data_IF_526001929098
#
_entry.id   IF_526001929098
#
_cell.length_a   1.000
_cell.length_b   1.000
_cell.length_c   1.000
_cell.angle_alpha   90.00
_cell.angle_beta   90.00
_cell.angle_gamma   90.00
#
_symmetry.space_group_name_H-M   'P 1'
#
loop_
_entity.id
_entity.type
_entity.pdbx_description
1 polymer ?
#
# COMPACT_ATOMS: atom_id res chain seq x y z
N UNK A 1 42.83 -18.29 -5.93
CA UNK A 1 41.77 -17.04 -5.74
C UNK A 1 40.49 -17.03 -6.76
N UNK A 2 40.91 -17.20 -8.11
CA UNK A 2 39.79 -17.05 -8.75
C UNK A 2 38.33 -18.56 -8.27
N UNK A 3 38.86 -19.61 -8.13
CA UNK A 3 37.95 -20.49 -8.14
C UNK A 3 36.95 -20.08 -6.96
N UNK A 4 37.52 -19.19 -5.79
CA UNK A 4 36.24 -19.13 -4.58
C UNK A 4 35.04 -17.77 -4.83
N UNK A 5 35.70 -17.02 -6.23
CA UNK A 5 34.57 -16.13 -6.34
C UNK A 5 33.44 -16.83 -7.38
N UNK A 6 34.33 -17.82 -8.45
CA UNK A 6 33.39 -18.75 -9.28
C UNK A 6 32.12 -19.55 -8.43
N UNK A 7 32.96 -20.05 -7.11
CA UNK A 7 31.92 -20.54 -6.41
C UNK A 7 30.55 -20.35 -5.93
N UNK A 8 31.07 -18.91 -5.33
CA UNK A 8 30.48 -17.66 -4.42
C UNK A 8 29.21 -17.32 -5.59
N UNK A 9 29.80 -16.71 -6.81
CA UNK A 9 29.10 -16.62 -8.01
C UNK A 9 28.28 -17.68 -8.34
N UNK A 10 28.08 -18.96 -8.41
CA UNK A 10 27.19 -19.82 -8.89
C UNK A 10 26.54 -20.42 -6.81
N UNK A 11 26.98 -20.08 -6.18
CA UNK A 11 26.11 -20.19 -5.20
C UNK A 11 24.91 -19.41 -4.78
N UNK A 12 25.42 -17.79 -4.83
CA UNK A 12 24.45 -16.74 -5.33
C UNK A 12 23.86 -16.82 -6.25
N UNK A 13 24.18 -17.04 -7.84
CA UNK A 13 22.86 -17.39 -8.92
C UNK A 13 22.25 -18.88 -8.59
N UNK A 14 22.60 -20.02 -7.84
CA UNK A 14 22.08 -20.79 -7.59
C UNK A 14 20.70 -20.35 -6.28
N UNK A 15 20.94 -19.90 -5.66
CA UNK A 15 20.20 -18.88 -4.50
C UNK A 15 19.42 -18.27 -5.08
N UNK A 16 19.90 -17.21 -6.21
CA UNK A 16 18.58 -16.47 -7.17
C UNK A 16 17.77 -17.16 -7.75
N UNK A 17 17.92 -18.36 -8.72
CA UNK A 17 17.57 -19.44 -9.50
C UNK A 17 16.52 -19.97 -8.48
N UNK A 18 16.65 -20.60 -7.24
CA UNK A 18 15.86 -21.44 -6.27
C UNK A 18 14.69 -20.07 -5.57
N UNK A 19 15.08 -19.34 -5.80
CA UNK A 19 14.29 -17.52 -5.29
C UNK A 19 13.52 -17.66 -5.95
N UNK A 20 13.49 -17.93 -7.07
CA UNK A 20 12.06 -17.48 -8.25
C UNK A 20 11.00 -18.57 -8.58
N UNK A 21 11.86 -19.65 -8.02
CA UNK A 21 10.80 -21.12 -8.40
C UNK A 21 9.47 -21.31 -7.83
N UNK A 22 10.10 -20.85 -6.01
CA UNK A 22 8.99 -20.79 -5.15
C UNK A 22 7.57 -20.41 -4.78
N UNK A 23 7.95 -18.93 -5.92
CA UNK A 23 6.37 -17.89 -5.67
C UNK A 23 5.50 -18.34 -6.54
N UNK A 24 4.95 -18.84 -7.27
CA UNK A 24 4.11 -18.97 -8.38
C UNK A 24 3.11 -19.92 -7.64
N UNK A 25 2.65 -20.50 -6.37
CA UNK A 25 1.94 -21.32 -5.91
C UNK A 25 1.63 -20.93 -4.01
N UNK A 26 2.41 -19.33 -3.63
CA UNK A 26 1.82 -19.19 -2.40
C UNK A 26 0.54 -18.62 -2.06
N UNK A 27 0.07 -19.43 -0.92
CA UNK A 27 -1.19 -18.58 -0.45
C UNK A 27 -1.10 -17.51 -0.57
N UNK A 28 -2.58 -16.30 -0.56
CA UNK A 28 -2.98 -15.32 -0.71
C UNK A 28 -2.28 -14.77 1.11
N UNK A 29 -1.95 -15.50 1.98
CA UNK A 29 -1.46 -14.75 3.18
C UNK A 29 0.27 -14.33 2.79
N UNK A 30 0.29 -15.36 2.42
CA UNK A 30 2.44 -15.15 2.82
C UNK A 30 2.46 -15.09 1.32
N UNK A 31 1.59 -14.74 0.00
CA UNK A 31 2.21 -13.77 -0.74
C UNK A 31 1.97 -12.37 -0.74
N UNK A 32 1.05 -11.81 -0.13
CA UNK A 32 0.80 -10.53 0.76
C UNK A 32 1.62 -9.99 2.04
N UNK A 33 2.30 -11.02 2.54
CA UNK A 33 2.85 -10.70 4.16
C UNK A 33 4.75 -10.66 2.87
N UNK A 34 4.65 -11.14 2.31
CA UNK A 34 5.92 -11.12 1.26
C UNK A 34 5.93 -9.84 0.63
N UNK A 35 5.23 -9.54 -0.11
CA UNK A 35 4.53 -7.87 -0.94
C UNK A 35 4.67 -6.95 0.00
N UNK A 36 4.32 -6.68 0.81
CA UNK A 36 4.27 -6.28 2.06
C UNK A 36 5.40 -5.70 2.59
N UNK A 37 6.12 -6.66 3.16
CA UNK A 37 7.89 -6.19 3.28
C UNK A 37 8.35 -5.93 2.21
N UNK A 38 8.09 -6.25 1.38
CA UNK A 38 9.20 -5.63 -0.08
C UNK A 38 8.36 -4.47 -0.22
N UNK A 39 6.77 -3.98 0.06
CA UNK A 39 6.57 -2.74 0.12
C UNK A 39 7.35 -1.61 0.84
N UNK A 40 7.67 -2.62 2.10
CA UNK A 40 8.13 -1.46 3.40
C UNK A 40 9.84 -1.53 3.40
N UNK A 41 10.04 -2.03 3.04
CA UNK A 41 11.81 -1.98 1.98
C UNK A 41 11.77 -0.98 1.54
N UNK A 42 11.01 -0.73 0.28
CA UNK A 42 10.72 0.21 -0.86
C UNK A 42 10.91 1.30 -0.68
N UNK A 43 9.45 1.60 0.79
CA UNK A 43 9.40 3.04 1.52
C UNK A 43 10.47 3.13 2.06
N UNK A 44 11.57 2.91 2.46
CA UNK A 44 12.81 3.19 3.10
C UNK A 44 13.56 3.03 2.34
N UNK A 45 13.60 3.52 1.02
CA UNK A 45 14.13 3.52 0.11
C UNK A 45 15.79 2.64 0.02
N UNK A 46 14.90 1.25 0.82
CA UNK A 46 16.47 -0.13 0.65
C UNK A 46 15.94 -1.30 -0.28
N UNK A 47 15.27 -0.65 -1.05
CA UNK A 47 15.61 -1.88 -2.66
C UNK A 47 16.16 -1.21 -3.80
N UNK A 48 16.61 -2.01 -4.62
CA UNK A 48 16.67 -1.35 -5.69
C UNK A 48 16.09 -2.19 -6.86
N UNK A 49 16.13 -1.71 -8.27
CA UNK A 49 15.21 -1.78 -9.16
C UNK A 49 14.51 -3.04 -9.52
N UNK A 50 15.12 -4.33 -9.14
CA UNK A 50 14.80 -5.30 -9.43
C UNK A 50 13.62 -5.82 -8.33
N UNK A 51 14.23 -5.38 -6.89
CA UNK A 51 13.31 -5.66 -5.44
C UNK A 51 11.87 -5.00 -5.71
N UNK A 52 12.04 -3.52 -6.39
CA UNK A 52 10.76 -2.80 -6.67
C UNK A 52 10.16 -3.78 -7.53
N UNK A 53 10.55 -3.98 -8.97
CA UNK A 53 9.78 -5.04 -9.67
C UNK A 53 9.07 -6.40 -9.01
N UNK A 54 9.89 -6.77 -8.47
CA UNK A 54 9.74 -7.73 -8.25
C UNK A 54 8.76 -7.36 -7.10
N UNK A 55 8.42 -6.88 -5.97
CA UNK A 55 7.58 -6.07 -5.27
C UNK A 55 6.07 -6.25 -5.98
N UNK A 56 6.14 -5.22 -7.19
CA UNK A 56 5.00 -4.77 -7.78
C UNK A 56 4.57 -6.01 -8.69
N UNK A 57 5.37 -7.42 -9.07
CA UNK A 57 4.65 -8.33 -9.11
C UNK A 57 3.99 -9.17 -8.90
N UNK A 58 4.94 -9.66 -7.33
CA UNK A 58 4.34 -10.24 -6.02
C UNK A 58 2.76 -9.77 -5.88
N UNK A 59 2.04 -8.33 -5.78
CA UNK A 59 1.58 -7.41 -5.74
C UNK A 59 0.47 -7.35 -6.69
N UNK A 60 0.66 -7.46 -7.59
CA UNK A 60 -0.04 -8.25 -9.20
C UNK A 60 -0.90 -9.09 -8.82
N UNK A 61 -0.31 -10.37 -8.51
CA UNK A 61 -0.47 -11.49 -8.27
C UNK A 61 -1.70 -11.86 -6.75
N UNK A 62 -1.30 -11.05 -5.90
CA UNK A 62 -2.49 -10.51 -4.75
C UNK A 62 -3.32 -10.02 -4.99
N UNK A 63 -3.60 -8.89 -6.14
CA UNK A 63 -4.67 -8.51 -6.74
C UNK A 63 -5.64 -9.77 -7.54
N UNK A 64 -5.08 -10.22 -8.44
CA UNK A 64 -5.63 -11.06 -9.10
C UNK A 64 -6.46 -12.33 -7.78
N UNK A 65 -5.84 -12.21 -7.20
CA UNK A 65 -6.32 -13.26 -6.09
C UNK A 65 -7.23 -13.18 -4.84
N UNK A 66 -7.11 -11.84 -4.56
CA UNK A 66 -8.26 -11.34 -4.09
C UNK A 66 -9.48 -10.67 -4.68
N UNK A 67 -9.39 -10.39 -6.18
CA UNK A 67 -10.52 -10.57 -7.15
C UNK A 67 -11.21 -11.77 -7.36
N UNK A 68 -10.56 -12.80 -7.83
CA UNK A 68 -11.09 -14.35 -8.05
C UNK A 68 -11.23 -15.27 -6.38
N UNK A 69 -10.62 -14.40 -5.45
CA UNK A 69 -11.53 -14.98 -4.12
C UNK A 69 -13.10 -14.12 -3.97
N UNK A 70 -12.95 -13.30 -4.52
CA UNK A 70 -14.61 -12.03 -4.51
C UNK A 70 -14.45 -11.60 -2.88
N UNK A 71 -13.71 -11.44 -2.90
CA UNK A 71 -13.22 -10.99 -1.10
C UNK A 71 -13.97 -9.56 -0.34
N UNK A 72 -14.28 -8.57 -1.73
CA UNK A 72 -15.09 -7.75 -1.39
C UNK A 72 -16.06 -7.54 -1.73
N UNK A 73 -17.38 -7.03 -1.98
CA UNK A 73 -18.26 -7.29 -2.69
C UNK A 73 -18.79 -5.30 -2.70
N UNK A 74 -19.38 -5.32 -4.28
CA UNK A 74 -19.91 -3.50 -4.16
C UNK A 74 -21.19 -3.48 -3.52
N UNK A 75 -21.97 -4.38 -2.54
CA UNK A 75 -23.10 -4.24 -1.71
C UNK A 75 -22.51 -4.51 0.00
N UNK A 76 -21.34 -4.26 0.40
CA UNK A 76 -20.67 -4.87 1.65
C UNK A 76 -20.60 -2.89 1.84
N UNK A 77 -20.51 -3.56 3.49
CA UNK A 77 -19.89 -2.24 4.35
C UNK A 77 -18.46 -2.67 4.89
N UNK A 78 -17.97 -1.34 5.51
CA UNK A 78 -16.70 -1.68 6.21
C UNK A 78 -17.32 -2.70 7.05
N UNK A 79 -18.46 -2.46 7.84
CA UNK A 79 -18.53 -3.57 8.52
C UNK A 79 -18.91 -5.46 8.48
N UNK A 80 -19.33 -5.54 6.86
CA UNK A 80 -19.20 -6.99 6.89
C UNK A 80 -17.82 -7.39 6.27
N UNK A 81 -17.14 -6.56 6.17
CA UNK A 81 -15.33 -6.88 5.86
C UNK A 81 -14.91 -7.51 7.20
N UNK A 82 -14.47 -9.28 7.09
CA UNK A 82 -13.93 -9.74 8.10
C UNK A 82 -12.21 -9.19 8.55
N UNK A 83 -12.32 -9.11 10.36
CA UNK A 83 -10.81 -8.28 10.56
C UNK A 83 -10.09 -8.80 9.39
N UNK A 84 -9.70 -10.37 9.23
CA UNK A 84 -8.75 -10.90 8.62
C UNK A 84 -8.88 -10.52 7.33
N UNK A 85 -9.51 -10.05 6.49
CA UNK A 85 -9.44 -9.39 5.44
C UNK A 85 -9.02 -7.96 4.85
N UNK A 86 -9.47 -7.05 5.99
CA UNK A 86 -9.23 -5.93 6.23
C UNK A 86 -7.55 -5.36 5.16
N UNK A 87 -6.78 -6.39 5.38
CA UNK A 87 -5.35 -6.01 5.07
C UNK A 87 -5.33 -6.28 3.73
N UNK A 88 -5.92 -6.77 2.80
CA UNK A 88 -6.13 -7.28 1.84
C UNK A 88 -6.67 -5.83 0.85
N UNK A 89 -7.34 -5.33 1.23
CA UNK A 89 -7.64 -3.59 0.86
C UNK A 89 -6.87 -2.69 0.32
N UNK A 90 -5.32 -2.88 0.92
CA UNK A 90 -3.95 -2.05 0.61
C UNK A 90 -3.16 -2.63 -0.09
N UNK A 91 -4.21 -3.69 -1.09
CA UNK A 91 -3.05 -4.38 -1.89
C UNK A 91 -2.65 -2.97 -3.22
N UNK A 92 -4.12 -2.88 -3.33
CA UNK A 92 -3.94 -1.50 -4.99
C UNK A 92 -3.15 -0.86 -4.40
N UNK A 93 -3.44 0.29 -3.00
CA UNK A 93 -2.74 1.04 -2.36
C UNK A 93 -1.24 0.97 -2.55
N UNK A 94 -0.48 -0.14 -2.23
CA UNK A 94 0.84 -0.50 -1.93
C UNK A 94 1.41 -0.63 -3.52
N UNK A 95 0.48 -1.29 -5.11
CA UNK A 95 0.48 -1.47 -5.80
C UNK A 95 1.33 -0.09 -6.70
N UNK A 96 0.12 0.60 -6.54
CA UNK A 96 0.71 2.13 -6.91
C UNK A 96 1.72 2.60 -6.22
N UNK A 97 2.20 2.49 -4.97
CA UNK A 97 3.67 3.17 -4.42
C UNK A 97 4.69 2.48 -5.00
N UNK A 98 4.43 1.50 -5.02
CA UNK A 98 5.97 0.59 -5.81
C UNK A 98 5.48 0.22 -7.28
N UNK A 99 5.01 1.15 -8.03
CA UNK A 99 4.46 1.18 -9.91
C UNK A 99 5.75 2.64 -9.90
N UNK A 100 5.13 3.90 -9.12
CA UNK A 100 5.37 5.16 -9.33
C UNK A 100 6.94 4.90 -9.42
N UNK A 101 7.49 4.26 -8.46
CA UNK A 101 8.89 3.79 -7.58
C UNK A 101 9.71 3.26 -9.43
N UNK A 102 9.08 3.13 -10.20
CA UNK A 102 10.12 1.74 -11.21
C UNK A 102 10.32 2.92 -11.67
N UNK A 103 11.68 2.65 -12.36
CA UNK A 103 12.71 3.26 -13.97
C UNK A 103 12.03 3.00 -14.79
N UNK A 104 11.74 3.55 -15.21
CA UNK A 104 11.54 3.83 -16.69
C UNK A 104 11.94 5.05 -17.75
N UNK A 105 12.45 4.71 -19.24
CA UNK A 105 12.95 5.96 -19.87
C UNK A 105 11.84 6.53 -19.97
N UNK A 106 10.33 6.35 -20.84
CA UNK A 106 9.27 6.78 -20.82
C UNK A 106 8.69 6.88 -19.29
N UNK A 107 8.47 7.59 -18.67
CA UNK A 107 7.93 8.03 -17.46
C UNK A 107 6.15 7.66 -17.48
N UNK A 108 5.50 8.25 -18.65
CA UNK A 108 3.91 8.48 -18.72
C UNK A 108 3.52 6.78 -18.26
N UNK A 109 3.58 6.16 -19.08
CA UNK A 109 2.92 4.19 -18.73
C UNK A 109 3.52 4.17 -16.98
N UNK A 110 4.34 4.69 -16.63
CA UNK A 110 4.52 4.21 -15.18
C UNK A 110 3.47 5.36 -13.97
N UNK A 111 3.36 6.29 -14.40
CA UNK A 111 2.45 7.45 -13.66
C UNK A 111 0.60 7.55 -13.84
N UNK A 112 0.36 6.83 -15.18
CA UNK A 112 -0.86 6.64 -15.64
C UNK A 112 -1.14 4.83 -14.69
N UNK A 113 -0.22 3.93 -14.70
CA UNK A 113 -0.82 2.47 -13.70
C UNK A 113 -0.59 2.88 -12.42
N UNK A 114 0.60 3.70 -12.26
CA UNK A 114 -0.01 3.86 -10.60
C UNK A 114 -0.90 4.89 -10.15
N UNK A 115 -1.17 5.63 -10.97
CA UNK A 115 -2.67 6.41 -10.79
C UNK A 115 -3.80 5.31 -11.13
N UNK A 116 -3.92 4.27 -11.66
CA UNK A 116 -4.99 3.51 -12.14
C UNK A 116 -5.01 2.46 -11.09
N UNK A 117 -3.88 2.20 -10.06
CA UNK A 117 -4.32 1.06 -8.88
C UNK A 117 -4.36 1.78 -7.92
N UNK A 118 -3.70 3.23 -7.49
CA UNK A 118 -4.68 4.51 -6.29
C UNK A 118 -6.38 4.58 -6.59
N UNK A 119 -6.06 4.67 -7.89
CA UNK A 119 -7.68 5.08 -8.22
C UNK A 119 -8.48 3.91 -7.49
N UNK A 120 -7.93 2.67 -7.84
CA UNK A 120 -8.69 1.28 -7.70
C UNK A 120 -9.27 1.15 -6.29
N UNK A 121 -8.16 1.50 -5.78
CA UNK A 121 -7.79 1.57 -3.96
C UNK A 121 -8.78 2.42 -3.71
N UNK A 122 -9.07 3.66 -4.03
CA UNK A 122 -10.11 4.70 -3.70
C UNK A 122 -11.57 3.73 -3.95
N UNK A 123 -11.77 3.90 -5.48
CA UNK A 123 -13.05 3.02 -5.84
C UNK A 123 -13.19 2.20 -4.59
N UNK A 124 -12.97 1.01 -4.26
CA UNK A 124 -12.93 0.26 -3.14
C UNK A 124 -13.40 0.41 -1.87
N UNK A 125 -12.19 1.78 -1.38
CA UNK A 125 -12.48 2.51 -0.05
C UNK A 125 -13.87 3.34 -0.55
N UNK A 126 -14.22 3.78 -1.51
CA UNK A 126 -15.69 4.65 -1.40
C UNK A 126 -16.76 3.61 -1.51
N UNK A 127 -17.02 2.45 -2.12
CA UNK A 127 -17.98 1.95 -1.98
C UNK A 127 -18.01 1.09 -0.48
N UNK A 128 -16.66 0.80 0.08
CA UNK A 128 -16.89 0.42 1.65
C UNK A 128 -17.49 1.38 2.54
N UNK A 129 -17.92 2.63 2.32
CA UNK A 129 -17.90 3.81 2.89
C UNK A 129 -16.71 4.10 3.94
N UNK A 130 -15.00 3.64 3.57
CA UNK A 130 -14.47 3.67 4.35
C UNK A 130 -13.87 5.69 4.35
N UNK A 131 -14.64 6.20 3.32
CA UNK A 131 -14.02 7.85 2.65
C UNK A 131 -14.48 8.53 3.35
N UNK A 132 -14.55 9.93 4.15
CA UNK A 132 -14.87 10.43 4.67
C UNK A 132 -15.52 11.50 3.94
N UNK A 133 -16.69 11.69 3.82
CA UNK A 133 -18.14 12.48 3.10
C UNK A 133 -17.05 13.52 2.52
N UNK A 134 -16.72 14.82 3.33
CA UNK A 134 -16.06 15.55 3.18
C UNK A 134 -14.66 15.46 2.03
N UNK A 135 -14.23 14.69 2.26
CA UNK A 135 -13.05 13.87 1.16
C UNK A 135 -13.45 13.72 -0.35
N UNK A 136 -14.63 12.53 -0.03
CA UNK A 136 -15.06 12.40 -1.38
C UNK A 136 -15.82 13.04 -2.27
N UNK A 137 -16.61 14.41 -1.51
CA UNK A 137 -17.20 15.63 -2.05
C UNK A 137 -16.57 16.19 -3.05
N UNK A 138 -15.26 16.51 -2.40
CA UNK A 138 -13.73 17.17 -3.24
C UNK A 138 -13.50 16.30 -4.19
N UNK A 139 -13.58 14.94 -4.08
CA UNK A 139 -12.72 14.02 -4.50
C UNK A 139 -13.34 13.68 -6.06
N UNK A 140 -14.91 14.19 -6.09
CA UNK A 140 -16.09 14.00 -6.95
C UNK A 140 -15.75 15.62 -7.72
N UNK A 141 -15.77 16.45 -6.82
CA UNK A 141 -16.04 17.98 -7.89
C UNK A 141 -14.56 18.16 -8.58
N UNK A 142 -13.48 17.00 -8.65
CA UNK A 142 -12.33 17.87 -9.57
C UNK A 142 -11.71 19.06 -9.72
N UNK A 143 -11.03 19.55 -10.66
CA UNK A 143 -10.36 20.76 -10.36
C UNK A 143 -11.48 21.99 -11.06
N UNK A 144 -12.21 21.80 -10.51
CA UNK A 144 -13.55 23.03 -10.74
C UNK A 144 -13.53 23.56 -9.00
N UNK A 145 -12.21 23.55 -7.88
CA UNK A 145 -12.21 24.57 -7.08
C UNK A 145 -11.04 25.60 -6.84
N UNK A 146 -11.63 26.19 -5.93
CA UNK A 146 -11.19 27.53 -5.74
C UNK A 146 -10.12 27.40 -4.41
N UNK A 147 -8.71 28.42 -4.85
CA UNK A 147 -7.54 28.07 -3.93
C UNK A 147 -7.71 27.86 -2.56
N UNK A 148 -8.87 28.16 -2.33
CA UNK A 148 -9.30 28.04 -0.97
C UNK A 148 -10.04 26.65 -0.33
N UNK A 149 -10.45 26.40 -1.39
CA UNK A 149 -11.17 25.20 -0.97
C UNK A 149 -10.00 23.65 -0.96
N UNK A 150 -8.99 23.94 -1.86
CA UNK A 150 -7.59 22.96 -2.04
C UNK A 150 -6.58 22.67 -0.67
N UNK A 151 -6.91 24.27 0.17
CA UNK A 151 -6.19 24.88 1.12
C UNK A 151 -6.69 24.02 1.86
N UNK A 152 -8.14 24.09 2.61
CA UNK A 152 -8.79 23.71 3.59
C UNK A 152 -8.89 21.45 3.70
N UNK A 153 -8.81 21.53 2.22
CA UNK A 153 -9.10 20.11 2.21
C UNK A 153 -7.66 19.30 2.18
N UNK A 154 -6.57 20.38 2.33
CA UNK A 154 -5.16 19.74 2.95
C UNK A 154 -4.54 20.36 4.13
N UNK A 155 -5.49 20.63 4.81
CA UNK A 155 -5.48 20.97 6.00
C UNK A 155 -5.84 19.97 6.97
N UNK A 156 -7.36 19.64 5.89
CA UNK A 156 -8.39 18.50 6.77
C UNK A 156 -7.73 16.90 6.63
N UNK A 157 -6.81 17.06 5.48
CA UNK A 157 -6.17 15.31 4.97
C UNK A 157 -4.94 15.72 6.04
N UNK A 158 -4.58 16.14 6.04
CA UNK A 158 -3.44 16.76 7.30
C UNK A 158 -3.65 15.85 8.71
N UNK A 159 -4.43 17.10 8.90
CA UNK A 159 -4.90 16.49 10.47
C UNK A 159 -5.43 15.14 10.45
N UNK A 160 -6.06 14.21 9.33
CA UNK A 160 -6.77 13.11 9.60
C UNK A 160 -5.58 12.11 9.47
N UNK A 161 -4.34 12.53 8.84
CA UNK A 161 -3.43 11.53 8.45
C UNK A 161 -2.48 11.76 9.99
N UNK A 162 -2.27 12.69 10.79
CA UNK A 162 -2.01 12.96 12.34
C UNK A 162 -2.96 11.81 13.44
N UNK A 163 -4.17 11.78 12.96
CA UNK A 163 -4.98 11.49 13.49
C UNK A 163 -4.86 9.83 13.74
N UNK A 164 -4.50 9.45 12.27
CA UNK A 164 -4.55 7.76 11.96
C UNK A 164 -2.79 7.36 12.68
N UNK A 165 -1.95 8.41 12.57
CA UNK A 165 -0.78 8.00 12.72
C UNK A 165 -0.66 8.18 14.62
N UNK A 166 -1.19 8.80 15.72
CA UNK A 166 -1.63 8.56 16.57
C UNK A 166 -2.12 7.80 17.06
N UNK A 167 -3.33 7.36 16.23
CA UNK A 167 -3.77 5.83 16.50
C UNK A 167 -3.22 4.50 16.53
N UNK A 168 -2.54 4.79 15.33
CA UNK A 168 -1.24 3.59 15.07
C UNK A 168 -0.44 3.09 15.95
N UNK A 169 0.29 4.51 16.54
CA UNK A 169 0.88 4.37 17.93
C UNK A 169 0.30 4.12 19.16
N UNK A 170 -0.55 4.43 19.52
CA UNK A 170 -1.43 4.33 20.90
C UNK A 170 -1.73 2.92 20.30
N UNK A 171 -2.59 1.94 19.99
CA UNK A 171 -2.67 0.64 19.52
C UNK A 171 -1.48 0.00 19.68
N UNK A 172 0.27 0.36 19.11
CA UNK A 172 1.25 -0.50 19.58
C UNK A 172 1.71 -0.70 21.03
N UNK A 173 1.65 1.23 21.52
CA UNK A 173 2.12 0.69 22.99
C UNK A 173 0.81 0.15 23.88
N UNK A 174 -0.91 0.07 23.51
CA UNK A 174 -1.59 -1.04 24.05
C UNK A 174 -0.92 -2.16 24.23
N UNK A 175 -0.34 -2.67 22.67
CA UNK A 175 -0.07 -4.02 22.54
C UNK A 175 1.29 -4.61 23.52
N UNK A 176 1.92 -3.64 23.51
CA UNK A 176 3.03 -3.50 23.87
C UNK A 176 2.92 -3.82 25.73
N UNK A 177 2.05 -3.06 26.01
CA UNK A 177 2.01 -3.18 27.69
C UNK A 177 1.23 -4.60 28.03
N UNK A 178 0.14 -4.95 27.21
CA UNK A 178 -0.42 -6.27 27.77
C UNK A 178 0.61 -7.11 27.20
N UNK A 179 1.71 -7.09 26.40
CA UNK A 179 2.49 -8.23 26.01
C UNK A 179 3.64 -8.22 27.19
N UNK A 180 3.96 -7.27 27.99
CA UNK A 180 4.80 -7.41 29.47
C UNK A 180 3.92 -7.55 30.11
N UNK A 181 2.74 -7.52 30.55
CA UNK A 181 1.92 -8.06 31.88
C UNK A 181 1.54 -9.44 31.45
N UNK A 182 1.55 -10.17 30.25
CA UNK A 182 1.14 -11.54 29.84
C UNK A 182 2.83 -12.19 30.35
N UNK A 183 3.99 -11.56 30.08
CA UNK A 183 5.24 -12.62 30.19
C UNK A 183 5.59 -12.32 31.82
N UNK A 184 4.89 -11.32 32.38
CA UNK A 184 5.32 -11.18 33.71
C UNK A 184 4.10 -12.20 34.50
N UNK A 185 3.27 -12.05 34.30
CA UNK A 185 2.17 -13.24 34.72
C UNK A 185 2.52 -14.74 34.63
N UNK A 186 2.80 -15.08 33.11
CA UNK A 186 3.44 -16.15 33.54
C UNK A 186 5.03 -17.06 33.92
N UNK A 187 5.58 -15.78 34.28
CA UNK A 187 6.40 -16.08 34.79
C UNK A 187 6.19 -16.35 36.72
N UNK A 188 4.94 -16.36 37.05
CA UNK A 188 4.45 -16.16 38.30
C UNK A 188 3.01 -16.64 38.79
N UNK A 189 2.40 -17.62 38.07
CA UNK A 189 1.16 -18.11 37.95
C UNK A 189 0.79 -19.59 37.02
N UNK A 190 0.00 -20.45 37.84
CA UNK A 190 -0.46 -21.50 37.31
C UNK A 190 -1.63 -21.22 36.54
N UNK A 191 -1.98 -21.82 34.90
CA UNK A 191 -2.56 -21.13 33.93
C UNK A 191 -4.08 -21.49 34.56
N UNK A 192 -5.06 -21.11 34.65
CA UNK A 192 -6.38 -21.15 34.86
C UNK A 192 -7.49 -19.97 34.51
N UNK A 193 -8.02 -20.44 33.43
CA UNK A 193 -9.46 -19.49 32.94
C UNK A 193 -9.26 -18.07 32.54
N UNK A 194 -9.01 -17.48 31.95
CA UNK A 194 -9.00 -16.17 31.70
C UNK A 194 -9.10 -16.06 30.25
N UNK A 195 -9.09 -17.10 29.30
CA UNK A 195 -8.39 -16.59 27.62
C UNK A 195 -9.45 -16.17 26.68
N UNK A 196 -10.82 -16.45 27.01
CA UNK A 196 -11.66 -15.82 26.40
C UNK A 196 -11.99 -14.30 26.15
N UNK A 197 -11.70 -13.60 26.66
CA UNK A 197 -12.11 -12.23 27.39
C UNK A 197 -10.36 -11.56 26.69
N UNK A 198 -9.73 -11.94 26.81
CA UNK A 198 -8.35 -11.54 25.82
C UNK A 198 -8.09 -11.87 24.68
N UNK A 199 -8.85 -12.68 23.88
CA UNK A 199 -9.19 -13.47 22.29
C UNK A 199 -10.11 -11.99 21.82
N UNK A 200 -10.97 -11.79 22.12
CA UNK A 200 -12.00 -11.14 21.67
C UNK A 200 -11.31 -9.26 21.55
N UNK A 201 -10.65 -8.92 22.59
CA UNK A 201 -10.06 -7.48 23.34
C UNK A 201 -9.02 -7.70 21.86
N UNK A 202 -8.16 -8.45 21.39
CA UNK A 202 -6.93 -8.40 20.29
C UNK A 202 -7.45 -8.42 19.15
N UNK A 203 -9.01 -9.19 18.73
CA UNK A 203 -9.78 -9.24 17.34
C UNK A 203 -9.83 -7.79 17.39
N UNK A 204 -10.79 -6.74 18.42
CA UNK A 204 -11.20 -5.33 18.12
C UNK A 204 -9.91 -4.47 17.83
N UNK A 205 -8.74 -4.86 18.37
CA UNK A 205 -7.37 -3.90 18.46
C UNK A 205 -7.02 -4.23 17.31
N UNK A 206 -6.78 -5.49 16.25
CA UNK A 206 -6.53 -5.44 15.29
C UNK A 206 -7.63 -5.40 13.86
N UNK A 207 -8.91 -5.12 14.51
CA UNK A 207 -9.59 -3.84 13.28
C UNK A 207 -9.22 -3.20 13.53
N UNK A 208 -9.18 -2.03 14.36
CA UNK A 208 -8.90 -0.49 14.62
C UNK A 208 -7.89 -0.09 14.13
N UNK A 209 -6.79 -1.10 13.90
CA UNK A 209 -5.49 -1.00 13.78
C UNK A 209 -6.02 -0.67 12.09
N UNK A 210 -6.44 -1.95 11.48
CA UNK A 210 -6.24 -2.48 9.72
C UNK A 210 -6.93 -0.82 9.57
N UNK A 211 -8.08 -0.54 10.09
CA UNK A 211 -9.32 0.71 9.68
C UNK A 211 -8.22 2.19 9.96
N UNK A 212 -7.47 1.85 11.12
CA UNK A 212 -6.50 3.12 10.95
C UNK A 212 -5.26 3.13 9.44
N UNK A 213 -4.65 1.91 9.40
CA UNK A 213 -4.12 1.76 8.05
C UNK A 213 -4.42 2.44 6.90
N UNK A 214 -5.88 1.94 6.36
CA UNK A 214 -6.38 2.45 5.94
C UNK A 214 -6.77 3.97 5.71
N UNK A 215 -7.06 4.63 6.18
CA UNK A 215 -7.01 6.00 6.91
C UNK A 215 -5.94 6.58 6.53
N UNK A 216 -4.90 6.10 6.96
CA UNK A 216 -3.51 6.69 6.81
C UNK A 216 -3.42 6.37 5.11
N UNK A 217 -3.54 5.41 4.47
CA UNK A 217 -3.14 4.85 3.32
C UNK A 217 -3.98 5.51 2.42
N UNK A 218 -5.45 6.00 2.39
CA UNK A 218 -6.00 7.05 2.01
C UNK A 218 -6.06 8.63 1.83
N UNK A 219 -5.43 9.34 2.58
CA UNK A 219 -4.73 9.92 3.13
C UNK A 219 -3.74 10.48 1.60
N UNK A 220 -2.62 9.19 2.06
CA UNK A 220 -1.70 9.41 0.82
C UNK A 220 -1.58 8.83 -0.35
N UNK A 221 -2.74 8.04 -0.75
CA UNK A 221 -3.12 8.30 -2.16
C UNK A 221 -3.55 9.05 -2.96
N UNK A 222 -4.40 9.94 -2.01
CA UNK A 222 -5.09 11.07 -2.77
C UNK A 222 -4.39 12.12 -3.13
N UNK A 223 -3.00 12.24 -1.98
CA UNK A 223 -1.84 13.04 -2.39
C UNK A 223 -1.02 12.78 -3.20
N UNK A 224 -0.84 11.13 -3.59
CA UNK A 224 -0.07 10.89 -4.48
C UNK A 224 -0.25 11.22 -5.99
N UNK A 225 -2.11 10.62 -6.21
CA UNK A 225 -2.81 10.91 -7.11
C UNK A 225 -2.68 12.70 -7.79
N UNK A 226 -2.65 13.38 -6.80
CA UNK A 226 -2.53 14.74 -6.86
C UNK A 226 -1.16 15.18 -7.40
N UNK A 227 -0.11 14.85 -7.41
CA UNK A 227 1.10 14.60 -7.56
C UNK A 227 1.17 13.88 -8.74
N UNK A 228 0.98 12.62 -9.15
CA UNK A 228 1.91 12.14 -10.78
C UNK A 228 0.61 12.82 -11.27
N UNK A 229 -0.78 13.26 -11.64
CA UNK A 229 -1.68 13.94 -12.25
C UNK A 229 -0.43 15.05 -12.93
N UNK A 230 0.11 16.26 -11.83
CA UNK A 230 0.89 17.08 -12.32
C UNK A 230 1.67 16.83 -12.93
N UNK A 231 2.54 15.83 -12.40
CA UNK A 231 3.63 14.92 -13.29
C UNK A 231 3.34 14.88 -14.44
N UNK A 232 2.54 14.20 -14.42
CA UNK A 232 1.81 13.45 -16.35
C UNK A 232 1.86 14.95 -16.60
N UNK A 233 0.73 16.08 -16.51
CA UNK A 233 0.68 16.97 -17.54
C UNK A 233 1.92 17.90 -18.16
N UNK A 234 2.77 18.13 -17.03
CA UNK A 234 4.41 18.34 -17.36
C UNK A 234 4.60 17.32 -17.97
N UNK A 235 5.12 16.29 -18.11
CA UNK A 235 5.66 15.07 -19.19
C UNK A 235 4.80 14.92 -20.68
N UNK A 236 3.94 15.49 -20.63
CA UNK A 236 2.57 15.27 -21.76
C UNK A 236 3.27 16.93 -22.62
N UNK A 237 3.26 17.87 -21.92
CA UNK A 237 3.31 19.10 -22.16
C UNK A 237 4.72 19.35 -23.15
N UNK A 238 5.71 18.64 -22.43
CA UNK A 238 7.12 18.62 -22.87
C UNK A 238 7.45 17.91 -23.78
N UNK A 239 6.58 17.01 -23.93
CA UNK A 239 6.55 15.89 -25.28
C UNK A 239 5.98 16.54 -26.47
N UNK A 240 4.63 17.01 -26.37
CA UNK A 240 3.99 17.78 -27.25
C UNK A 240 4.95 18.76 -28.04
N UNK A 241 5.70 19.60 -26.82
CA UNK A 241 6.53 20.86 -27.14
C UNK A 241 7.79 20.63 -27.86
N UNK A 242 8.50 19.16 -27.86
CA UNK A 242 9.53 18.37 -28.62
C UNK A 242 8.41 17.43 -29.60
N UNK A 243 8.19 17.38 -29.87
CA UNK A 243 7.42 16.82 -31.52
C UNK A 243 7.35 18.30 -32.11
N UNK A 244 6.46 19.09 -31.62
CA UNK A 244 6.08 20.74 -32.39
C UNK A 244 8.02 21.48 -32.98
N UNK A 245 8.53 21.24 -31.72
CA UNK A 245 9.97 21.76 -32.29
C UNK A 245 10.71 20.64 -33.50
N UNK A 246 10.57 19.63 -33.65
CA UNK A 246 11.05 18.63 -34.46
C UNK A 246 10.32 18.69 -35.83
N UNK A 247 8.96 19.11 -35.85
CA UNK A 247 7.76 18.98 -37.04
C UNK A 247 8.98 20.49 -37.76
N UNK A 248 8.99 21.49 -36.80
CA UNK A 248 9.56 22.46 -37.31
C UNK A 248 11.19 23.07 -37.82
N UNK A 249 11.57 21.68 -37.72
CA UNK A 249 12.96 21.81 -38.12
C UNK A 249 13.33 20.76 -39.19
N UNK A 250 12.85 19.52 -39.06
CA UNK A 250 12.86 18.27 -39.96
C UNK A 250 12.11 18.50 -40.86
N UNK A 251 10.81 18.99 -41.45
CA UNK A 251 9.92 19.53 -42.19
C UNK A 251 10.48 20.40 -43.27
#
# INVERSE_FOLDING_TARGET
MGEVEDVSNRMEAQLRVHAAEDDADLPLPALFDRASHLHSLASSSSLDQEGIRKGVDLLRRCDDMVSKLGLFSSNETKEDVSTANLKYLLVPYYLGEMTEQVEQEDRIPVLKASQDHLKEFISVCEALELIPEDELQLYRQGQSETGANRRAQKVARFKRQKAAETKLQEIKERKERRGRSLRATALSAPIEAGEEDDLEADGEEEREAWLATISLALCKAFDLVDMLKKEEEMLLAVKERKEKFIALHIG
#
